data_IF_918944943827
#
_entry.id   IF_918944943827
#
_cell.length_a   1.000
_cell.length_b   1.000
_cell.length_c   1.000
_cell.angle_alpha   90.00
_cell.angle_beta   90.00
_cell.angle_gamma   90.00
#
_symmetry.space_group_name_H-M   'P 1'
#
loop_
_entity.id
_entity.type
_entity.pdbx_description
1 polymer ?
#
# COMPACT_ATOMS: atom_id res chain seq x y z
N UNK A 1 5.31 14.95 48.00
CA UNK A 1 6.08 14.69 47.06
C UNK A 1 6.50 12.98 46.78
N UNK A 2 6.59 12.49 47.30
CA UNK A 2 6.69 10.49 46.86
C UNK A 2 5.75 10.17 45.96
N UNK A 3 4.35 11.00 46.27
CA UNK A 3 3.31 10.26 45.79
C UNK A 3 3.32 10.96 44.23
N UNK A 4 3.79 12.39 44.23
CA UNK A 4 3.86 13.19 42.95
C UNK A 4 4.94 12.74 42.11
N UNK A 5 6.42 12.02 42.55
CA UNK A 5 7.31 11.33 41.68
C UNK A 5 6.75 9.94 41.02
N UNK A 6 6.29 9.25 41.71
CA UNK A 6 5.84 8.28 41.91
C UNK A 6 4.19 8.28 40.38
N UNK A 7 3.89 8.76 40.11
CA UNK A 7 2.49 9.56 39.23
C UNK A 7 3.90 10.02 38.24
N UNK A 8 4.58 10.74 38.18
CA UNK A 8 5.43 11.23 37.13
C UNK A 8 5.64 9.90 36.49
N UNK A 9 6.47 9.02 37.44
CA UNK A 9 7.29 7.95 37.07
C UNK A 9 6.42 6.90 36.08
N UNK A 10 5.16 7.05 36.20
CA UNK A 10 4.33 6.22 35.92
C UNK A 10 3.73 6.60 34.31
N UNK A 11 3.46 8.18 34.53
CA UNK A 11 3.08 9.07 33.22
C UNK A 11 4.28 8.80 31.83
N UNK A 12 5.62 9.35 32.46
CA UNK A 12 6.82 9.12 31.71
C UNK A 12 6.90 7.45 31.32
N UNK A 13 6.61 6.63 32.05
CA UNK A 13 6.66 5.03 31.60
C UNK A 13 5.39 4.65 30.33
N UNK A 14 4.15 4.93 30.65
CA UNK A 14 3.28 4.90 29.63
C UNK A 14 3.63 5.58 28.20
N UNK A 15 4.14 6.81 28.55
CA UNK A 15 4.62 7.68 27.22
C UNK A 15 5.61 7.03 26.54
N UNK A 16 6.94 6.21 27.33
CA UNK A 16 8.06 6.13 26.53
C UNK A 16 7.26 4.26 25.75
N UNK A 17 6.32 3.73 26.35
CA UNK A 17 5.62 2.72 26.09
C UNK A 17 4.87 2.69 24.48
N UNK A 18 4.24 3.75 24.76
CA UNK A 18 3.45 4.05 23.55
C UNK A 18 3.89 4.62 22.03
N UNK A 19 4.95 5.82 22.55
CA UNK A 19 5.94 6.55 21.40
C UNK A 19 6.30 5.50 20.08
N UNK A 20 6.94 4.17 20.39
CA UNK A 20 6.94 3.02 19.42
C UNK A 20 5.58 2.84 18.40
N UNK A 21 4.55 2.53 18.92
CA UNK A 21 3.58 1.86 18.48
C UNK A 21 3.01 2.94 17.77
N UNK A 22 2.58 4.65 17.90
CA UNK A 22 1.88 5.52 17.15
C UNK A 22 3.05 5.48 16.31
N UNK A 23 4.39 5.79 16.51
CA UNK A 23 5.51 6.11 15.50
C UNK A 23 5.06 4.85 14.14
N UNK A 24 5.31 3.74 14.81
CA UNK A 24 5.03 2.05 13.61
C UNK A 24 3.51 2.72 13.12
N UNK A 25 2.02 3.05 13.57
CA UNK A 25 1.35 3.04 13.03
C UNK A 25 1.34 4.27 11.90
N UNK A 26 1.91 5.73 11.99
CA UNK A 26 2.14 6.69 11.31
C UNK A 26 2.74 6.37 10.15
N UNK A 27 3.76 5.30 10.02
CA UNK A 27 4.95 4.64 9.38
C UNK A 27 4.12 4.44 8.42
N UNK A 28 3.09 3.43 9.03
CA UNK A 28 2.33 2.45 7.62
C UNK A 28 1.38 3.13 7.36
N UNK A 29 0.51 4.10 7.77
CA UNK A 29 -0.11 4.70 7.17
C UNK A 29 0.50 5.83 6.27
N UNK A 30 1.82 5.88 6.34
CA UNK A 30 2.20 6.56 5.22
C UNK A 30 2.51 6.25 3.90
N UNK A 31 3.00 4.96 4.42
CA UNK A 31 3.56 4.01 3.10
C UNK A 31 2.37 3.47 2.74
N UNK A 32 1.53 3.49 2.81
CA UNK A 32 -0.02 3.01 2.12
C UNK A 32 -0.99 4.08 1.66
N UNK A 33 -0.39 5.74 1.90
CA UNK A 33 -0.85 6.60 1.14
C UNK A 33 0.14 6.79 -0.20
N UNK A 34 1.58 7.20 0.09
CA UNK A 34 2.45 6.78 -0.75
C UNK A 34 2.54 5.83 -2.32
N UNK A 35 2.15 4.73 -1.31
CA UNK A 35 1.97 3.40 -2.85
C UNK A 35 0.37 3.67 -3.55
N UNK A 36 -1.05 4.43 -2.88
CA UNK A 36 -1.64 4.85 -3.54
C UNK A 36 -1.40 5.72 -4.72
N UNK A 37 -0.80 6.58 -4.51
CA UNK A 37 -0.51 8.31 -5.13
C UNK A 37 0.42 7.43 -6.42
N UNK A 38 1.31 6.84 -6.08
CA UNK A 38 2.59 6.11 -6.76
C UNK A 38 1.99 4.86 -7.76
N UNK A 39 0.91 4.37 -7.41
CA UNK A 39 -0.08 3.73 -8.40
C UNK A 39 -0.87 4.21 -9.33
N UNK A 40 -1.29 5.09 -8.54
CA UNK A 40 -2.12 6.17 -9.70
C UNK A 40 -1.55 6.71 -10.11
N UNK A 41 -0.38 7.35 -10.20
CA UNK A 41 0.05 8.47 -11.22
C UNK A 41 0.98 7.05 -11.98
N UNK A 42 1.74 5.75 -11.88
CA UNK A 42 1.41 4.97 -12.82
C UNK A 42 0.78 4.57 -13.63
N UNK A 43 -0.49 4.25 -13.30
CA UNK A 43 -1.42 4.13 -14.32
C UNK A 43 -1.89 4.84 -15.27
N UNK A 44 -2.12 6.00 -14.93
CA UNK A 44 -2.41 6.89 -15.66
C UNK A 44 -0.61 7.49 -16.67
N UNK A 45 0.23 6.96 -16.23
CA UNK A 45 1.54 7.18 -17.32
C UNK A 45 0.95 6.32 -18.58
N UNK A 46 0.95 5.04 -17.90
CA UNK A 46 1.08 3.82 -18.75
C UNK A 46 -0.71 4.75 -19.90
N UNK A 47 -1.62 4.85 -19.23
CA UNK A 47 -2.74 5.35 -20.23
C UNK A 47 -2.30 6.12 -21.29
N UNK A 48 -1.58 7.42 -20.47
CA UNK A 48 -0.72 8.54 -21.52
C UNK A 48 0.05 7.77 -22.42
N UNK A 49 1.09 6.77 -22.41
CA UNK A 49 2.03 5.69 -23.44
C UNK A 49 1.16 5.18 -24.27
N UNK A 50 -0.36 4.98 -23.86
CA UNK A 50 -0.85 4.09 -24.97
C UNK A 50 -0.61 2.86 -24.29
N UNK A 51 -0.30 2.23 -23.25
CA UNK A 51 -0.84 0.84 -23.12
C UNK A 51 -2.09 0.57 -22.51
N UNK A 52 -2.12 -0.87 -23.56
CA UNK A 52 -3.54 -1.63 -23.07
C UNK A 52 -3.74 -2.05 -21.76
N UNK A 53 -4.64 -1.89 -21.10
CA UNK A 53 -4.68 -1.79 -19.48
C UNK A 53 -5.87 -2.83 -19.29
N UNK A 54 -6.83 -3.00 -20.83
CA UNK A 54 -8.01 -4.31 -20.72
C UNK A 54 -8.09 -5.00 -19.64
N UNK A 55 -6.76 -5.88 -19.90
CA UNK A 55 -6.48 -7.27 -19.40
C UNK A 55 -6.20 -6.78 -17.39
N UNK A 56 -5.98 -5.86 -17.14
CA UNK A 56 -5.54 -5.91 -15.65
C UNK A 56 -4.29 -5.97 -15.54
N UNK A 57 -3.29 -5.37 -16.56
CA UNK A 57 -1.73 -5.73 -16.06
C UNK A 57 -1.12 -4.99 -14.63
N UNK A 58 -0.28 -5.97 -14.27
CA UNK A 58 0.51 -5.63 -13.20
C UNK A 58 1.64 -4.51 -14.12
N UNK A 59 1.61 -3.37 -12.62
CA UNK A 59 2.08 -2.05 -13.63
C UNK A 59 3.32 -1.85 -12.49
N UNK A 60 3.59 -1.55 -11.23
CA UNK A 60 4.76 -1.45 -10.72
C UNK A 60 5.00 -2.82 -9.48
N UNK A 61 6.28 -3.47 -10.24
CA UNK A 61 6.33 -4.90 -9.07
C UNK A 61 8.05 -4.97 -8.61
N UNK A 62 8.49 -4.28 -7.88
CA UNK A 62 7.40 -3.53 -6.77
C UNK A 62 7.65 -1.94 -7.14
N UNK A 63 6.32 -1.05 -6.54
CA UNK A 63 6.55 0.24 -5.88
C UNK A 63 7.86 1.14 -6.12
N UNK A 64 8.32 1.54 -6.53
CA UNK A 64 9.53 2.22 -6.04
C UNK A 64 9.73 2.93 -4.32
N UNK A 65 10.55 2.43 -3.93
CA UNK A 65 10.87 3.18 -2.74
C UNK A 65 10.01 1.97 -2.03
N UNK A 66 8.97 1.15 -2.15
CA UNK A 66 7.98 0.51 -1.30
C UNK A 66 8.13 -0.95 -1.48
N UNK A 67 9.47 -1.45 -1.08
CA UNK A 67 9.27 -2.64 -2.21
C UNK A 67 8.31 -4.10 -1.37
N UNK A 68 7.54 -3.90 -0.34
CA UNK A 68 6.72 -4.45 -0.17
C UNK A 68 5.36 -4.35 -0.18
N UNK A 69 5.13 -3.90 -1.93
CA UNK A 69 4.18 -2.82 -2.19
C UNK A 69 4.32 -3.21 -3.97
N UNK A 70 3.16 -3.45 -4.19
CA UNK A 70 2.87 -3.63 -5.53
C UNK A 70 1.42 -3.19 -6.18
N UNK A 71 1.61 -2.97 -7.70
CA UNK A 71 0.37 -1.65 -8.15
C UNK A 71 -0.04 -3.05 -9.40
N UNK A 72 -1.71 -3.54 -9.35
CA UNK A 72 -2.32 -3.43 -10.06
C UNK A 72 -3.21 -3.07 -10.62
N UNK A 73 -3.44 -3.15 -11.97
CA UNK A 73 -5.37 -3.09 -12.64
C UNK A 73 -6.12 -3.80 -12.52
N UNK A 74 -7.50 -3.45 -11.97
CA UNK A 74 -8.35 -4.79 -12.12
C UNK A 74 -9.61 -3.74 -12.67
N UNK A 75 -10.73 -5.08 -13.00
CA UNK A 75 -11.88 -4.23 -13.44
C UNK A 75 -12.69 -3.82 -11.65
N UNK A 76 -13.36 -3.20 -11.88
CA UNK A 76 -14.78 -2.65 -10.70
C UNK A 76 -15.83 -2.40 -11.15
N UNK A 77 -16.52 -3.65 -11.26
CA UNK A 77 -16.33 -5.15 -10.54
C UNK A 77 -15.27 -5.80 -10.92
N UNK A 78 -14.73 -6.68 -10.43
CA UNK A 78 -13.75 -7.67 -10.64
C UNK A 78 -14.18 -8.39 -11.60
N UNK A 79 -13.22 -8.52 -12.88
CA UNK A 79 -13.85 -9.82 -13.71
C UNK A 79 -13.15 -11.26 -13.62
N UNK A 80 -13.24 -12.24 -14.24
CA UNK A 80 -12.31 -13.48 -14.43
C UNK A 80 -10.86 -13.38 -14.91
N UNK A 81 -10.76 -12.08 -15.60
CA UNK A 81 -9.63 -11.93 -16.34
C UNK A 81 -8.29 -11.16 -15.70
N UNK A 82 -9.35 -10.58 -13.94
CA UNK A 82 -8.25 -10.14 -13.16
C UNK A 82 -7.88 -11.25 -12.38
N UNK A 83 -8.00 -12.25 -12.36
CA UNK A 83 -7.99 -13.33 -11.94
C UNK A 83 -6.80 -14.43 -12.47
N UNK A 84 -6.59 -14.43 -13.22
CA UNK A 84 -5.39 -14.73 -14.18
C UNK A 84 -3.64 -14.45 -13.70
N UNK A 85 -3.28 -15.89 -13.67
CA UNK A 85 -2.00 -15.56 -12.76
C UNK A 85 -0.97 -14.50 -13.57
N UNK A 86 -0.80 -14.00 -14.81
CA UNK A 86 -0.20 -13.34 -15.84
C UNK A 86 -0.72 -12.08 -15.92
N UNK A 87 -2.00 -11.62 -15.24
CA UNK A 87 -2.02 -10.10 -15.08
C UNK A 87 -2.03 -9.76 -13.49
N UNK A 88 -1.38 -10.56 -12.16
CA UNK A 88 -1.11 -10.46 -11.21
C UNK A 88 0.46 -9.88 -10.89
N UNK A 89 0.75 -9.30 -10.42
CA UNK A 89 1.94 -8.93 -10.08
C UNK A 89 2.62 -10.00 -9.13
N UNK A 90 4.07 -10.50 -10.00
CA UNK A 90 4.89 -11.62 -9.90
C UNK A 90 5.31 -11.96 -7.97
N UNK A 91 5.32 -10.82 -7.43
CA UNK A 91 6.20 -10.11 -6.16
C UNK A 91 4.83 -10.63 -5.24
N UNK A 92 3.85 -10.05 -5.73
CA UNK A 92 2.65 -10.17 -4.56
C UNK A 92 2.19 -12.00 -4.97
N UNK A 93 2.24 -12.91 -5.69
CA UNK A 93 1.72 -14.13 -6.34
C UNK A 93 3.09 -15.06 -5.49
N UNK A 94 4.03 -14.99 -5.19
CA UNK A 94 5.30 -15.15 -5.54
C UNK A 94 5.37 -15.19 -3.76
N UNK A 95 4.86 -14.01 -2.75
CA UNK A 95 4.70 -13.67 -1.27
C UNK A 95 6.08 -12.98 -1.23
N UNK A 96 6.87 -12.24 -2.30
CA UNK A 96 7.58 -11.42 -1.83
C UNK A 96 7.14 -10.06 -1.56
N UNK A 97 6.55 -9.51 -2.10
CA UNK A 97 5.41 -8.45 -1.38
C UNK A 97 4.68 -8.63 -0.78
N UNK A 98 3.77 -8.17 -0.12
CA UNK A 98 2.69 -8.64 1.18
C UNK A 98 1.49 -7.44 1.33
N UNK A 99 1.60 -6.44 0.00
CA UNK A 99 0.67 -5.64 0.17
C UNK A 99 0.48 -5.29 -1.69
N UNK A 100 -0.58 -4.66 -1.64
CA UNK A 100 -1.16 -4.14 -2.97
C UNK A 100 -2.00 -3.12 -2.98
N UNK A 101 -1.73 -2.34 -4.08
CA UNK A 101 -2.64 -1.44 -4.72
C UNK A 101 -3.37 -1.98 -6.02
N UNK A 102 -4.58 -1.45 -6.11
CA UNK A 102 -5.67 -2.35 -6.92
C UNK A 102 -6.28 -0.48 -7.62
N UNK A 103 -5.86 -0.42 -8.62
CA UNK A 103 -7.17 0.92 -9.60
C UNK A 103 -7.50 0.17 -10.68
N UNK A 104 -9.10 0.67 -11.54
CA UNK A 104 -9.40 0.76 -12.21
C UNK A 104 -8.73 0.86 -13.89
N UNK A 105 -9.30 0.88 -14.73
CA UNK A 105 -9.15 0.81 -16.58
C UNK A 105 -8.83 2.17 -16.50
N UNK A 106 -9.54 3.27 -15.46
CA UNK A 106 -9.83 4.66 -15.61
C UNK A 106 -8.88 5.35 -14.86
N UNK A 107 -7.71 4.41 -14.23
CA UNK A 107 -6.96 5.11 -12.86
C UNK A 107 -7.55 5.40 -11.84
N UNK A 108 -9.07 5.23 -11.27
CA UNK A 108 -9.23 5.24 -10.17
C UNK A 108 -9.38 4.25 -9.15
N UNK A 109 -8.39 4.92 -7.75
CA UNK A 109 -8.58 3.85 -6.73
C UNK A 109 -10.20 2.75 -6.80
N UNK A 110 -9.02 1.66 -6.39
CA UNK A 110 -10.02 0.58 -6.14
C UNK A 110 -9.91 0.26 -4.09
N UNK A 111 -8.93 -0.41 -4.20
CA UNK A 111 -8.35 -0.21 -2.84
C UNK A 111 -6.63 -0.61 -3.08
N UNK A 112 -6.65 -0.61 -1.40
CA UNK A 112 -5.00 -1.15 -0.92
C UNK A 112 -5.13 -1.99 0.52
N UNK A 113 -4.45 -2.88 0.51
CA UNK A 113 -4.71 -3.77 1.28
C UNK A 113 -2.96 -4.53 1.64
#
# INVERSE_FOLDING_TARGET
MRRLLIVAACAISLILLTLPIIHYSRTKTNEKEMAIEECVKACREALISGKDLSSGPCLLNPIPNLKNWVCDVAHSPRQEIDNLPENQCPLFREGKASHFVEVDLACNFIRAI
#
